data_IF_376271680427
#
_entry.id   IF_376271680427
#
_cell.length_a   1.000
_cell.length_b   1.000
_cell.length_c   1.000
_cell.angle_alpha   90.00
_cell.angle_beta   90.00
_cell.angle_gamma   90.00
#
_symmetry.space_group_name_H-M   'P 1'
#
loop_
_entity.id
_entity.type
_entity.pdbx_description
1 polymer ?
#
# COMPACT_ATOMS: atom_id res chain seq x y z
N UNK A 1 -3.53 -17.67 1.21
CA UNK A 1 -2.42 -17.03 0.31
C UNK A 1 -1.24 -16.64 1.26
N UNK A 2 0.26 -17.49 1.31
CA UNK A 2 0.96 -17.42 2.07
C UNK A 2 2.18 -16.01 1.64
N UNK A 3 2.46 -15.39 2.69
CA UNK A 3 3.78 -14.22 1.98
C UNK A 3 4.63 -15.23 2.33
N UNK A 4 5.53 -15.05 1.17
CA UNK A 4 6.85 -15.41 0.89
C UNK A 4 8.01 -14.45 1.64
N UNK A 5 8.69 -14.88 2.12
CA UNK A 5 10.25 -14.45 2.65
C UNK A 5 11.25 -15.25 1.98
N UNK A 6 11.88 -14.34 0.98
CA UNK A 6 13.21 -14.88 0.91
C UNK A 6 14.27 -14.54 1.40
N UNK A 7 14.47 -14.95 1.93
CA UNK A 7 15.48 -14.66 3.00
C UNK A 7 17.01 -15.58 2.21
N UNK A 8 17.37 -14.55 0.64
CA UNK A 8 18.10 -14.78 0.13
C UNK A 8 18.70 -13.20 -0.24
N UNK A 9 20.39 -13.52 -0.52
CA UNK A 9 20.96 -12.13 -1.01
C UNK A 9 20.78 -12.16 -2.53
N UNK A 10 20.51 -10.73 -2.91
CA UNK A 10 20.43 -10.10 -3.95
C UNK A 10 21.02 -10.57 -5.24
N UNK A 11 22.08 -11.26 -5.11
CA UNK A 11 23.00 -12.18 -6.28
C UNK A 11 21.81 -13.23 -6.17
N UNK A 12 21.81 -14.18 -5.33
CA UNK A 12 21.26 -15.54 -5.28
C UNK A 12 20.06 -15.20 -5.63
N UNK A 13 19.39 -14.03 -5.48
CA UNK A 13 18.38 -13.82 -6.07
C UNK A 13 17.65 -13.56 -7.34
N UNK A 14 18.74 -13.24 -8.18
CA UNK A 14 19.09 -12.72 -9.66
C UNK A 14 19.89 -14.28 -10.73
N UNK A 15 20.11 -15.28 -9.50
CA UNK A 15 20.19 -16.11 -10.22
C UNK A 15 19.35 -17.31 -10.08
N UNK A 16 18.28 -17.36 -9.69
CA UNK A 16 16.65 -18.01 -9.25
C UNK A 16 15.85 -17.38 -10.31
N UNK A 17 15.93 -16.18 -11.00
CA UNK A 17 14.87 -15.36 -11.49
C UNK A 17 14.88 -15.89 -13.45
N UNK A 18 14.39 -15.98 -13.89
CA UNK A 18 14.17 -17.08 -15.33
C UNK A 18 14.33 -15.30 -16.23
N UNK A 19 13.78 -14.34 -15.83
CA UNK A 19 13.51 -13.14 -16.64
C UNK A 19 12.75 -12.35 -15.96
N UNK A 20 13.35 -10.46 -16.00
CA UNK A 20 13.45 -9.79 -15.44
C UNK A 20 13.50 -9.26 -13.85
N UNK A 21 12.99 -8.12 -13.57
CA UNK A 21 13.06 -7.58 -12.30
C UNK A 21 11.93 -8.48 -11.50
N UNK A 22 11.72 -8.67 -10.46
CA UNK A 22 10.91 -8.97 -9.60
C UNK A 22 10.72 -7.69 -8.60
N UNK A 23 9.32 -7.68 -8.98
CA UNK A 23 8.40 -5.83 -8.33
C UNK A 23 7.45 -6.40 -7.17
N UNK A 24 7.09 -5.44 -6.04
CA UNK A 24 5.77 -5.67 -5.44
C UNK A 24 4.57 -5.73 -6.32
N UNK A 25 4.00 -6.42 -5.83
CA UNK A 25 2.97 -7.12 -6.85
C UNK A 25 2.56 -8.03 -8.22
N UNK A 26 4.04 -8.09 -8.38
CA UNK A 26 4.84 -9.33 -9.58
C UNK A 26 4.06 -10.46 -8.93
N UNK A 27 3.64 -10.83 -10.82
CA UNK A 27 2.68 -12.24 -9.90
C UNK A 27 3.83 -13.33 -10.63
N UNK A 28 4.37 -14.41 -9.60
CA UNK A 28 5.27 -15.06 -9.74
C UNK A 28 5.36 -16.52 -9.69
N UNK A 29 5.45 -17.65 -9.90
CA UNK A 29 5.58 -19.19 -10.14
C UNK A 29 7.01 -19.62 -9.17
N UNK A 30 7.01 -20.24 -8.67
CA UNK A 30 8.51 -20.49 -7.56
C UNK A 30 7.95 -22.09 -7.98
N UNK A 31 9.08 -22.43 -8.27
CA UNK A 31 9.70 -23.83 -8.21
C UNK A 31 10.20 -24.23 -7.21
N UNK A 32 9.99 -25.06 -5.88
CA UNK A 32 10.72 -25.61 -5.02
C UNK A 32 10.91 -26.79 -4.64
N UNK A 33 11.77 -27.48 -4.00
CA UNK A 33 12.10 -28.97 -3.67
C UNK A 33 12.20 -29.54 -2.08
N UNK A 34 11.78 -28.15 -1.26
CA UNK A 34 11.63 -28.41 0.13
C UNK A 34 10.46 -28.54 0.70
N UNK A 35 10.23 -28.27 1.86
CA UNK A 35 9.03 -28.04 2.47
C UNK A 35 8.60 -26.81 2.91
N UNK A 36 7.69 -26.00 2.87
CA UNK A 36 7.11 -24.30 3.48
C UNK A 36 7.01 -24.67 4.70
N UNK A 37 7.80 -23.88 5.41
CA UNK A 37 7.86 -23.66 7.05
C UNK A 37 6.51 -22.73 7.21
N UNK A 38 5.81 -23.15 7.64
CA UNK A 38 4.61 -22.55 8.56
C UNK A 38 5.21 -21.37 9.93
N UNK A 39 5.91 -20.18 9.49
CA UNK A 39 6.30 -19.33 9.66
C UNK A 39 5.45 -18.25 9.31
N UNK A 40 5.56 -16.94 9.94
CA UNK A 40 4.85 -15.57 9.72
C UNK A 40 6.16 -14.74 9.75
N UNK A 41 6.43 -14.16 8.00
CA UNK A 41 6.27 -14.99 6.56
C UNK A 41 6.39 -15.96 7.11
N UNK A 42 5.85 -16.90 5.66
CA UNK A 42 5.81 -18.55 5.48
C UNK A 42 7.06 -18.46 4.62
N UNK A 43 7.76 -19.88 4.84
CA UNK A 43 9.24 -19.92 3.80
C UNK A 43 9.50 -20.67 3.44
N UNK A 44 9.51 -20.72 1.76
CA UNK A 44 9.91 -21.86 0.96
C UNK A 44 11.68 -22.79 1.34
N UNK A 45 11.94 -23.90 1.27
CA UNK A 45 12.79 -24.53 1.20
C UNK A 45 13.27 -24.94 0.20
N UNK A 46 14.22 -24.84 0.02
CA UNK A 46 15.08 -25.01 -1.68
C UNK A 46 14.52 -24.46 -3.16
N UNK A 47 14.35 -23.47 -2.71
CA UNK A 47 13.82 -22.58 -4.20
C UNK A 47 14.77 -23.05 -5.30
N UNK A 48 14.40 -23.71 -6.34
CA UNK A 48 15.11 -23.74 -7.17
C UNK A 48 15.22 -22.79 -8.46
N UNK A 49 13.83 -22.26 -8.77
CA UNK A 49 13.68 -21.27 -9.68
C UNK A 49 12.14 -20.44 -9.45
N UNK A 50 12.73 -18.96 -9.97
CA UNK A 50 10.99 -18.05 -9.72
C UNK A 50 10.95 -17.56 -11.08
N UNK A 51 9.61 -18.01 -12.04
CA UNK A 51 9.49 -16.81 -13.09
C UNK A 51 7.80 -16.11 -12.62
N UNK A 52 9.05 -14.78 -13.37
CA UNK A 52 7.82 -13.38 -13.24
C UNK A 52 6.60 -14.09 -14.23
N UNK A 53 5.41 -13.76 -14.28
CA UNK A 53 4.48 -14.16 -14.63
C UNK A 53 4.04 -12.16 -15.80
N UNK A 54 3.98 -12.66 -16.97
CA UNK A 54 3.64 -10.98 -17.77
C UNK A 54 2.34 -10.99 -17.73
N UNK A 55 1.53 -11.89 -18.03
CA UNK A 55 0.09 -11.65 -17.44
C UNK A 55 -0.55 -11.45 -16.16
N UNK A 56 -1.23 -9.86 -16.15
CA UNK A 56 -1.95 -9.26 -15.13
C UNK A 56 -0.77 -8.78 -14.28
N UNK A 57 0.09 -8.49 -14.66
CA UNK A 57 0.89 -7.40 -13.80
C UNK A 57 0.20 -5.95 -13.56
N UNK A 58 0.16 -5.33 -12.56
CA UNK A 58 -0.85 -4.37 -12.25
C UNK A 58 0.03 -3.83 -10.87
N UNK A 59 0.80 -2.37 -11.27
CA UNK A 59 1.64 -1.47 -10.40
C UNK A 59 1.01 -1.05 -9.17
N UNK A 60 -0.32 -1.77 -8.83
CA UNK A 60 -1.28 -0.63 -8.13
C UNK A 60 -0.33 -1.02 -6.66
N UNK A 61 0.17 -1.87 -6.20
CA UNK A 61 1.06 -2.38 -5.24
C UNK A 61 2.23 -1.10 -5.06
N UNK A 62 2.72 -0.71 -5.87
CA UNK A 62 3.62 0.57 -6.05
C UNK A 62 3.07 1.92 -6.00
N UNK A 63 1.97 1.78 -6.30
CA UNK A 63 1.35 3.05 -5.85
C UNK A 63 0.82 3.27 -5.02
N UNK A 64 0.33 2.05 -4.10
CA UNK A 64 -0.16 2.14 -2.76
C UNK A 64 0.76 2.08 -1.88
N UNK A 65 2.31 1.77 -1.89
CA UNK A 65 3.47 2.30 -1.06
C UNK A 65 3.69 3.52 -1.72
N UNK A 66 3.95 4.27 -2.66
CA UNK A 66 4.03 5.52 -2.34
C UNK A 66 3.22 6.47 -1.71
N UNK A 67 1.67 5.98 -1.79
CA UNK A 67 0.60 6.86 -0.87
C UNK A 67 1.10 6.31 0.30
N UNK A 68 1.30 5.39 0.91
CA UNK A 68 1.77 5.38 2.02
C UNK A 68 3.36 5.73 2.77
N UNK A 69 4.29 5.91 1.38
CA UNK A 69 5.32 6.47 2.12
C UNK A 69 4.93 8.21 1.93
N UNK A 70 4.57 8.88 1.29
CA UNK A 70 3.81 9.87 1.39
C UNK A 70 3.10 10.10 2.57
N UNK A 71 2.51 9.58 3.27
CA UNK A 71 1.65 9.80 3.99
C UNK A 71 2.80 9.51 5.48
N UNK A 72 3.43 8.82 5.53
CA UNK A 72 5.08 8.76 6.34
C UNK A 72 5.47 9.87 6.52
N UNK A 73 5.81 10.51 5.50
CA UNK A 73 6.56 12.42 5.23
C UNK A 73 5.57 13.03 5.94
N UNK A 74 4.53 12.70 6.00
CA UNK A 74 3.46 13.92 6.74
C UNK A 74 2.95 13.48 8.15
N UNK A 75 3.14 14.63 8.77
CA UNK A 75 2.87 14.73 10.24
C UNK A 75 4.20 14.01 11.26
N UNK A 76 5.63 14.14 10.98
CA UNK A 76 6.22 12.84 11.35
C UNK A 76 6.12 12.92 12.96
N UNK A 77 5.58 13.43 13.77
CA UNK A 77 5.27 13.32 14.98
C UNK A 77 4.70 12.30 15.55
N UNK A 78 3.75 11.83 14.41
CA UNK A 78 2.90 10.48 15.03
C UNK A 78 3.92 9.15 14.97
N UNK A 79 5.04 9.43 14.14
CA UNK A 79 5.64 8.12 13.96
C UNK A 79 6.57 8.05 14.98
N UNK A 80 7.10 8.68 15.94
CA UNK A 80 7.59 8.15 17.07
C UNK A 80 7.65 7.04 17.45
N UNK A 81 8.91 6.18 17.97
CA UNK A 81 8.82 5.15 19.32
C UNK A 81 8.01 3.69 18.46
N UNK A 82 7.96 4.07 17.20
CA UNK A 82 6.84 3.11 16.32
C UNK A 82 7.27 1.63 16.11
N UNK A 83 6.57 0.72 16.77
CA UNK A 83 7.10 -0.72 16.51
C UNK A 83 6.42 -1.39 15.76
N UNK A 84 4.82 -1.00 15.21
CA UNK A 84 4.30 -1.68 14.98
C UNK A 84 3.72 -0.92 13.72
N UNK A 85 3.22 -1.71 12.57
CA UNK A 85 2.54 -1.17 11.50
C UNK A 85 1.53 -1.18 10.89
N UNK A 86 0.12 -1.04 10.73
CA UNK A 86 -1.17 -1.67 10.51
C UNK A 86 -1.21 -0.87 9.42
N UNK A 87 -1.60 -1.87 8.31
CA UNK A 87 -2.11 -1.52 7.34
C UNK A 87 -3.12 -2.21 6.90
N UNK A 88 -4.26 -1.84 6.63
CA UNK A 88 -5.77 -2.00 6.35
C UNK A 88 -5.73 -1.39 4.96
N UNK A 89 -6.19 -2.64 3.89
CA UNK A 89 -5.73 -2.24 2.33
C UNK A 89 -7.04 -3.41 2.31
N UNK A 90 -8.17 -3.76 3.21
CA UNK A 90 -9.28 -4.27 3.01
C UNK A 90 -10.41 -3.89 2.03
N UNK A 91 -10.41 -2.57 1.96
CA UNK A 91 -11.34 -1.99 0.96
C UNK A 91 -10.26 -1.47 -0.46
N UNK A 92 -9.25 -2.62 -0.44
CA UNK A 92 -8.99 -2.18 -2.31
C UNK A 92 -9.15 -3.45 -2.99
N UNK A 93 -8.97 -3.04 -4.39
CA UNK A 93 -8.86 -3.92 -5.33
C UNK A 93 -8.24 -5.20 -4.91
N UNK A 94 -6.60 -4.87 -4.47
CA UNK A 94 -5.15 -5.81 -4.12
C UNK A 94 -6.14 -7.25 -3.67
N UNK A 95 -5.29 -8.29 -4.11
CA UNK A 95 -5.43 -10.06 -3.44
C UNK A 95 -4.94 -9.66 -1.96
N UNK A 96 -5.92 -11.07 -1.40
CA UNK A 96 -4.81 -10.89 0.02
C UNK A 96 -3.78 -10.90 0.12
N UNK A 97 -2.89 -11.35 -1.05
CA UNK A 97 -1.75 -11.73 -0.87
C UNK A 97 -0.94 -10.15 -1.52
N UNK A 98 -1.03 -9.71 -2.15
CA UNK A 98 -0.61 -8.21 -2.56
C UNK A 98 -0.72 -7.27 -1.27
N UNK A 99 -1.86 -7.22 -0.63
CA UNK A 99 -2.17 -6.62 0.47
C UNK A 99 -0.86 -6.80 1.25
N UNK A 100 -0.64 -8.60 1.66
CA UNK A 100 0.52 -8.45 2.46
C UNK A 100 1.98 -8.30 2.43
N UNK A 101 2.03 -8.57 1.24
CA UNK A 101 3.16 -7.48 0.55
C UNK A 101 3.22 -6.41 0.60
N UNK A 102 1.95 -5.75 0.28
CA UNK A 102 2.53 -4.43 0.83
C UNK A 102 2.71 -3.71 2.54
N UNK A 103 1.79 -4.21 3.20
CA UNK A 103 1.96 -4.28 4.81
C UNK A 103 3.29 -4.42 4.94
N UNK A 104 3.76 -5.59 4.46
CA UNK A 104 5.24 -6.06 5.05
C UNK A 104 6.27 -4.96 4.37
N UNK A 105 6.51 -4.68 3.25
CA UNK A 105 6.97 -3.84 2.58
C UNK A 105 7.29 -2.60 3.44
N UNK A 106 6.68 -2.26 3.44
CA UNK A 106 6.10 -0.72 3.92
C UNK A 106 6.62 -0.97 5.43
N UNK A 107 6.25 -1.64 5.98
CA UNK A 107 6.65 -1.99 7.94
C UNK A 107 8.35 -1.87 7.86
N UNK A 108 8.91 -2.98 7.17
CA UNK A 108 10.07 -3.21 6.81
C UNK A 108 10.93 -2.34 6.37
N UNK A 109 10.82 -1.11 5.66
CA UNK A 109 11.33 0.23 5.60
C UNK A 109 11.21 1.28 6.59
N UNK A 110 10.61 0.59 7.65
CA UNK A 110 10.39 1.70 8.60
C UNK A 110 10.50 0.68 10.08
N UNK A 111 11.78 -0.36 9.95
CA UNK A 111 11.94 -0.90 10.86
C UNK A 111 10.89 -1.71 12.14
N UNK A 112 9.76 -1.89 11.51
CA UNK A 112 8.38 -1.65 12.54
C UNK A 112 7.86 -3.25 12.44
N UNK A 113 7.13 -3.55 12.66
CA UNK A 113 6.45 -5.57 12.64
C UNK A 113 5.01 -4.85 11.97
N UNK A 114 4.84 -5.41 10.75
CA UNK A 114 3.45 -5.23 9.99
C UNK A 114 2.60 -5.94 10.83
N UNK A 115 1.45 -5.50 10.52
CA UNK A 115 -0.05 -5.84 11.17
C UNK A 115 -0.47 -5.48 9.69
N UNK A 116 -1.83 -6.50 9.59
CA UNK A 116 -2.99 -6.06 8.74
C UNK A 116 -4.32 -6.14 9.32
N UNK A 117 -4.45 -5.39 10.58
CA UNK A 117 -5.65 -5.19 11.13
C UNK A 117 -6.34 -3.76 10.99
N UNK A 118 -7.43 -3.53 10.78
CA UNK A 118 -8.07 -2.65 10.68
C UNK A 118 -8.31 -1.84 12.21
N UNK A 119 -9.13 -0.25 12.46
CA UNK A 119 -9.29 -0.10 13.75
C UNK A 119 -9.97 -0.61 14.53
N UNK A 120 -11.27 -1.20 14.34
CA UNK A 120 -12.08 -2.43 15.42
C UNK A 120 -11.01 -3.47 15.83
N UNK A 121 -10.35 -4.28 14.84
CA UNK A 121 -9.43 -5.04 15.30
C UNK A 121 -8.08 -4.65 16.17
N UNK A 122 -7.72 -3.78 15.88
CA UNK A 122 -6.78 -3.78 16.52
C UNK A 122 -7.28 -2.78 18.15
N UNK A 123 -8.11 -2.20 18.29
CA UNK A 123 -9.40 -2.67 19.65
C UNK A 123 -9.61 -3.87 20.50
N UNK A 124 -10.08 -4.82 19.72
CA UNK A 124 -10.46 -6.41 19.92
C UNK A 124 -8.97 -6.74 20.08
N UNK A 125 -7.56 -6.60 19.72
CA UNK A 125 -6.84 -7.41 19.82
C UNK A 125 -5.92 -6.59 21.57
N UNK A 126 -6.39 -5.17 21.61
CA UNK A 126 -5.94 -4.63 22.52
C UNK A 126 -4.17 -3.89 22.30
N UNK A 127 -4.20 -3.74 21.40
CA UNK A 127 -3.23 -2.59 20.80
C UNK A 127 -4.19 -1.03 21.08
N UNK A 128 -5.01 -0.63 20.75
CA UNK A 128 -5.30 0.87 21.13
C UNK A 128 -6.16 0.64 22.42
N UNK A 129 -5.47 1.82 23.23
CA UNK A 129 -5.89 2.12 24.81
C UNK A 129 -6.82 3.05 24.81
N UNK A 130 -7.45 3.41 25.69
CA UNK A 130 -8.16 4.57 25.89
C UNK A 130 -9.38 4.64 25.57
N UNK A 131 -9.93 3.07 25.40
CA UNK A 131 -11.47 3.24 24.78
C UNK A 131 -12.28 3.29 26.15
N UNK A 132 -12.02 3.13 27.20
CA UNK A 132 -13.26 2.89 28.20
C UNK A 132 -13.08 4.26 29.51
N UNK A 133 -13.92 4.96 29.90
CA UNK A 133 -13.47 5.77 31.21
C UNK A 133 -14.12 7.40 31.05
N UNK A 134 -13.94 8.02 31.67
CA UNK A 134 -14.55 9.10 32.08
C UNK A 134 -13.93 10.22 30.48
N UNK A 135 -12.50 10.12 30.17
CA UNK A 135 -12.28 10.69 29.22
C UNK A 135 -11.84 9.66 28.38
N UNK A 136 -12.14 9.16 26.81
CA UNK A 136 -12.01 8.44 26.69
C UNK A 136 -11.57 9.18 25.05
N UNK A 137 -10.00 8.93 25.24
CA UNK A 137 -9.45 8.86 24.38
C UNK A 137 -8.35 7.65 23.72
N UNK A 138 -9.24 7.40 22.66
CA UNK A 138 -8.24 5.99 21.95
C UNK A 138 -6.83 6.83 21.17
N UNK A 139 -5.67 5.71 21.55
CA UNK A 139 -4.57 6.08 21.52
C UNK A 139 -4.01 4.70 20.94
N UNK A 140 -2.79 4.70 20.06
CA UNK A 140 -1.99 3.80 19.43
C UNK A 140 -0.61 3.51 20.26
N UNK A 141 0.29 3.79 21.50
CA UNK A 141 1.43 4.21 21.80
C UNK A 141 2.72 3.88 20.58
N UNK A 142 2.50 2.65 21.00
CA UNK A 142 3.51 2.18 19.84
C UNK A 142 3.46 1.46 18.38
N UNK A 143 1.81 2.05 17.74
CA UNK A 143 1.88 2.03 16.61
C UNK A 143 1.50 2.45 15.75
N UNK A 144 1.21 2.78 14.32
CA UNK A 144 0.51 3.75 13.48
C UNK A 144 -0.51 2.72 12.52
N UNK A 145 -1.93 3.29 12.08
CA UNK A 145 -2.82 2.84 11.81
C UNK A 145 -2.27 2.95 10.12
N UNK A 146 -2.20 2.51 9.30
CA UNK A 146 -2.74 3.30 7.71
C UNK A 146 -3.98 2.57 7.26
N UNK A 147 -4.64 3.33 6.35
CA UNK A 147 -5.07 2.97 5.74
C UNK A 147 -5.66 3.94 3.85
N UNK A 148 -6.38 2.70 3.27
CA UNK A 148 -6.51 2.99 1.85
C UNK A 148 -7.97 2.87 1.50
N UNK A 149 -8.62 3.69 1.21
CA UNK A 149 -9.86 2.95 0.96
C UNK A 149 -10.15 3.13 -0.95
N UNK A 150 -10.26 2.44 -1.73
CA UNK A 150 -10.75 2.72 -2.89
C UNK A 150 -12.30 3.13 -2.83
N UNK A 151 -12.46 4.09 -3.86
CA UNK A 151 -14.03 4.61 -3.62
C UNK A 151 -14.71 4.56 -5.11
N UNK A 152 -15.42 4.68 -5.71
CA UNK A 152 -16.54 4.78 -6.70
C UNK A 152 -16.63 5.79 -6.98
N UNK A 153 -16.02 7.38 -6.80
CA UNK A 153 -16.30 8.29 -6.76
C UNK A 153 -15.65 8.80 -8.83
N UNK A 154 -16.98 9.15 -9.20
CA UNK A 154 -15.96 9.53 -10.85
C UNK A 154 -14.96 10.60 -10.80
N UNK A 155 -14.53 10.17 -11.28
CA UNK A 155 -12.78 10.80 -11.53
C UNK A 155 -13.17 12.08 -12.54
N UNK A 156 -13.13 12.97 -11.59
CA UNK A 156 -13.27 14.41 -12.17
C UNK A 156 -11.44 14.99 -12.13
N UNK A 157 -11.36 14.80 -13.39
CA UNK A 157 -9.90 15.86 -13.86
C UNK A 157 -10.08 17.23 -13.35
N UNK A 158 -9.48 18.16 -12.12
CA UNK A 158 -9.43 19.94 -12.42
C UNK A 158 -7.98 19.69 -13.34
N UNK A 159 -8.48 19.69 -14.88
CA UNK A 159 -7.17 20.15 -15.58
C UNK A 159 -7.53 21.69 -15.47
N UNK A 160 -5.38 22.40 -15.38
CA UNK A 160 -5.69 23.74 -14.83
C UNK A 160 -6.62 24.43 -16.46
N UNK A 161 -6.99 25.56 -15.87
CA UNK A 161 -7.60 26.42 -16.92
C UNK A 161 -6.20 26.91 -17.75
N UNK A 162 -6.82 26.79 -19.19
CA UNK A 162 -5.60 27.16 -19.88
C UNK A 162 -5.90 29.09 -20.26
N UNK A 163 -5.37 29.24 -19.84
CA UNK A 163 -5.44 30.97 -20.07
C UNK A 163 -5.57 31.29 -21.12
N UNK A 164 -6.65 32.13 -21.58
CA UNK A 164 -7.35 32.37 -23.18
C UNK A 164 -6.32 32.81 -23.60
N UNK A 165 -6.46 31.60 -24.58
CA UNK A 165 -5.43 31.75 -26.02
C UNK A 165 -4.58 30.18 -26.77
N UNK A 166 -4.69 29.21 -25.59
CA UNK A 166 -3.91 28.44 -26.48
C UNK A 166 -5.27 27.54 -27.08
N UNK A 167 -4.85 26.56 -28.48
CA UNK A 167 -5.50 25.93 -29.29
C UNK A 167 -5.84 24.44 -27.76
N UNK A 168 -6.74 24.24 -27.52
CA UNK A 168 -6.85 22.78 -26.81
C UNK A 168 -6.04 22.06 -27.08
N UNK A 169 -5.40 21.08 -26.77
CA UNK A 169 -4.94 19.60 -27.51
C UNK A 169 -5.76 19.02 -27.66
N UNK A 170 -6.17 18.68 -28.84
CA UNK A 170 -6.86 17.13 -29.24
C UNK A 170 -7.26 16.54 -28.14
N UNK A 171 -8.45 16.19 -27.16
CA UNK A 171 -8.30 15.30 -26.60
C UNK A 171 -8.22 13.87 -26.91
N UNK A 172 -6.60 13.51 -27.22
CA UNK A 172 -6.18 12.38 -27.32
C UNK A 172 -7.86 11.56 -26.47
N UNK A 173 -8.44 10.93 -26.62
CA UNK A 173 -9.13 9.93 -26.00
C UNK A 173 -8.02 9.42 -24.99
N UNK A 174 -7.54 9.45 -23.83
CA UNK A 174 -7.16 8.68 -22.78
C UNK A 174 -8.22 7.36 -22.88
N UNK A 175 -8.07 6.39 -22.80
CA UNK A 175 -8.82 5.26 -22.61
C UNK A 175 -8.72 5.43 -21.04
N UNK A 176 -9.83 5.73 -20.75
CA UNK A 176 -9.98 5.84 -19.28
C UNK A 176 -10.62 4.42 -18.50
N UNK A 177 -10.24 3.80 -19.22
CA UNK A 177 -10.33 2.45 -18.43
C UNK A 177 -9.82 2.13 -17.18
N UNK A 178 -8.51 2.41 -17.18
CA UNK A 178 -7.87 1.97 -15.75
C UNK A 178 -7.58 4.03 -14.86
N UNK A 179 -8.49 3.80 -14.29
CA UNK A 179 -8.36 5.31 -13.36
C UNK A 179 -8.83 4.15 -11.65
N UNK A 180 -8.20 4.72 -10.59
CA UNK A 180 -8.63 4.53 -9.56
C UNK A 180 -8.86 5.60 -8.73
N UNK A 181 -10.19 5.43 -7.59
CA UNK A 181 -10.13 6.91 -6.74
C UNK A 181 -9.70 5.91 -5.34
N UNK A 182 -9.43 7.13 -4.47
CA UNK A 182 -9.38 6.28 -3.04
C UNK A 182 -8.75 7.21 -2.48
N UNK A 183 -9.34 7.08 -1.17
CA UNK A 183 -9.17 8.21 0.05
C UNK A 183 -7.83 7.61 0.83
N UNK A 184 -6.77 8.34 1.71
CA UNK A 184 -6.09 7.67 2.31
C UNK A 184 -5.48 8.11 3.42
N UNK A 185 -5.26 7.51 4.76
CA UNK A 185 -5.00 8.17 6.09
C UNK A 185 -3.96 7.44 6.87
N UNK A 186 -3.43 8.15 8.15
CA UNK A 186 -2.38 7.33 9.13
C UNK A 186 -3.48 7.54 10.05
N UNK A 187 -3.71 7.17 11.55
CA UNK A 187 -4.20 7.45 12.21
C UNK A 187 -2.86 6.63 13.36
N UNK A 188 -2.69 8.00 14.76
CA UNK A 188 -2.38 6.77 16.04
C UNK A 188 -3.00 7.14 17.04
N UNK A 189 -3.77 8.45 17.68
CA UNK A 189 -4.83 9.32 18.34
C UNK A 189 -5.92 9.49 18.35
N UNK A 190 -6.56 9.76 19.19
CA UNK A 190 -7.62 10.33 19.21
C UNK A 190 -7.42 11.66 18.16
N UNK A 191 -6.36 12.64 18.53
CA UNK A 191 -6.11 13.85 18.03
C UNK A 191 -4.62 13.67 17.19
N UNK A 192 -4.35 12.27 16.77
CA UNK A 192 -3.37 12.46 15.65
C UNK A 192 -3.72 11.65 14.59
N UNK A 193 -4.07 12.30 13.94
CA UNK A 193 -4.54 11.49 12.33
C UNK A 193 -4.25 12.45 11.16
N UNK A 194 -3.83 11.91 10.04
CA UNK A 194 -3.74 13.05 8.88
C UNK A 194 -3.91 12.08 7.86
N UNK A 195 -4.79 12.50 6.76
CA UNK A 195 -5.13 12.04 5.53
C UNK A 195 -5.41 13.02 4.28
N UNK A 196 -5.40 12.50 2.66
CA UNK A 196 -5.42 12.53 1.46
C UNK A 196 -7.09 12.11 1.32
N UNK A 197 -7.99 13.16 0.75
CA UNK A 197 -8.85 12.21 0.55
C UNK A 197 -8.75 13.13 -1.43
N UNK A 198 -10.28 11.67 -1.82
CA UNK A 198 -10.39 12.05 -3.45
C UNK A 198 -9.34 12.21 -4.36
N UNK A 199 -8.13 11.04 -3.80
CA UNK A 199 -7.12 11.02 -4.68
C UNK A 199 -7.63 10.31 -5.83
N UNK A 200 -6.55 10.43 -6.85
CA UNK A 200 -6.85 10.10 -8.43
C UNK A 200 -5.44 9.47 -8.77
N UNK A 201 -5.17 8.43 -9.41
CA UNK A 201 -4.33 7.90 -10.19
C UNK A 201 -5.21 6.80 -11.41
N UNK A 202 -4.36 7.36 -12.73
CA UNK A 202 -4.36 6.82 -13.73
C UNK A 202 -3.56 6.06 -14.27
N UNK A 203 -3.34 4.30 -14.52
CA UNK A 203 -2.76 3.75 -15.40
C UNK A 203 -2.38 3.58 -16.82
N UNK A 204 -1.24 3.29 -17.13
CA UNK A 204 -0.76 3.20 -18.66
C UNK A 204 -1.16 1.97 -19.58
N UNK A 205 -0.80 1.77 -20.44
CA UNK A 205 -1.06 0.82 -21.54
C UNK A 205 -0.07 -0.40 -20.77
N UNK A 206 0.90 -0.45 -19.99
CA UNK A 206 1.47 -1.33 -19.46
C UNK A 206 1.44 -1.86 -18.05
N UNK A 207 0.31 -1.26 -17.14
CA UNK A 207 0.12 -1.27 -16.29
C UNK A 207 0.92 -1.23 -14.97
N UNK A 208 1.44 -0.14 -15.60
CA UNK A 208 2.15 0.99 -14.45
C UNK A 208 1.49 2.21 -14.23
N UNK A 209 1.08 2.86 -12.70
CA UNK A 209 0.30 3.57 -12.19
C UNK A 209 1.24 4.59 -12.28
N UNK A 210 1.16 6.18 -12.61
CA UNK A 210 1.26 7.46 -12.95
C UNK A 210 1.24 7.59 -11.20
N UNK A 211 1.65 9.08 -11.42
CA UNK A 211 1.86 9.77 -9.51
C UNK A 211 0.36 10.32 -9.84
N UNK A 212 -0.19 10.06 -8.50
CA UNK A 212 -1.61 10.77 -7.94
C UNK A 212 -1.95 11.68 -7.66
N UNK A 213 -3.18 12.29 -7.86
CA UNK A 213 -3.01 14.09 -7.97
C UNK A 213 -4.64 13.69 -6.71
N UNK A 214 -3.70 14.35 -5.54
CA UNK A 214 -4.83 15.04 -4.33
C UNK A 214 -6.06 15.78 -4.44
N UNK A 215 -7.10 15.53 -5.33
CA UNK A 215 -8.02 16.55 -5.62
C UNK A 215 -8.94 17.45 -3.92
N UNK A 216 -9.12 16.19 -3.51
CA UNK A 216 -10.00 16.92 -2.29
C UNK A 216 -8.86 17.12 -1.22
N UNK A 217 -9.54 17.74 0.08
CA UNK A 217 -8.34 18.54 1.32
C UNK A 217 -7.76 17.22 1.89
N UNK A 218 -6.49 17.76 2.24
CA UNK A 218 -5.44 17.03 3.08
C UNK A 218 -6.16 17.42 4.89
N UNK A 219 -6.90 16.34 5.01
CA UNK A 219 -6.86 16.45 6.48
C UNK A 219 -6.34 16.33 7.72
N UNK A 220 -6.54 17.29 8.88
CA UNK A 220 -5.37 16.69 10.44
C UNK A 220 -6.41 16.89 11.53
N UNK A 221 -6.51 15.36 12.23
CA UNK A 221 -7.40 15.57 13.60
C UNK A 221 -6.34 15.78 14.97
#
# INVERSE_FOLDING_TARGET
>A
AGELSLEHDQAELGELLDDGQLAVGALVEVAFGGDILESYPALFGGVERITVLPDGFDDRCALYLRVLDDLWGKDEGLNGDVKYISVDLAATSLTPAERSAVAWTFAQAHDAMPLELNYEQLCEEGYISGLTGEDIFPAWENGVLFTITETDDPVTFNLPSLSEGGELPSMTQYNIKNTVSFDASKWRTALGAYGFSECVAVQDNSGVWGDYHINGPEWIS
#
